data_IF_852234904434
#
_entry.id   IF_852234904434
#
_cell.length_a   1.000
_cell.length_b   1.000
_cell.length_c   1.000
_cell.angle_alpha   90.00
_cell.angle_beta   90.00
_cell.angle_gamma   90.00
#
_symmetry.space_group_name_H-M   'P 1'
#
loop_
_entity.id
_entity.type
_entity.pdbx_description
1 polymer ?
#
# COMPACT_ATOMS: atom_id res chain seq x y z
N UNK A 1 41.92 15.25 -22.15
CA UNK A 1 40.49 14.81 -22.02
C UNK A 1 40.29 15.85 -23.66
N UNK A 2 39.27 14.64 -24.69
CA UNK A 2 39.09 15.37 -25.58
C UNK A 2 37.77 16.12 -25.66
N UNK A 3 37.03 15.92 -24.80
CA UNK A 3 35.33 16.17 -25.06
C UNK A 3 35.00 15.42 -23.47
N UNK A 4 34.03 16.76 -22.67
CA UNK A 4 33.24 16.08 -21.62
C UNK A 4 31.60 16.52 -21.81
N UNK A 5 31.09 15.44 -21.75
CA UNK A 5 29.54 15.37 -21.61
C UNK A 5 28.82 14.97 -20.57
N UNK A 6 28.17 15.88 -20.63
CA UNK A 6 27.27 15.99 -19.08
C UNK A 6 25.75 15.64 -19.70
N UNK A 7 24.93 14.77 -18.82
CA UNK A 7 24.31 14.08 -19.11
C UNK A 7 22.77 14.41 -17.73
N UNK A 8 22.20 15.35 -18.07
CA UNK A 8 20.69 15.58 -17.25
C UNK A 8 19.50 15.07 -17.28
N UNK A 9 19.10 13.99 -16.37
CA UNK A 9 18.25 13.37 -16.18
C UNK A 9 16.84 14.48 -16.08
N UNK A 10 16.01 14.65 -16.73
CA UNK A 10 14.62 15.89 -16.47
C UNK A 10 13.67 14.59 -15.16
N UNK A 11 13.41 15.61 -14.35
CA UNK A 11 12.27 14.90 -13.09
C UNK A 11 11.36 14.78 -13.67
N UNK A 12 9.99 13.85 -13.58
CA UNK A 12 8.94 14.27 -14.06
C UNK A 12 8.03 15.43 -13.59
N UNK A 13 7.49 15.72 -14.51
CA UNK A 13 6.66 16.77 -14.08
C UNK A 13 5.48 17.09 -12.64
N UNK A 14 5.01 15.40 -12.63
CA UNK A 14 4.21 15.06 -11.49
C UNK A 14 4.52 14.93 -10.44
N UNK A 15 6.26 14.53 -10.05
CA UNK A 15 7.08 13.70 -9.30
C UNK A 15 7.01 14.59 -7.70
N UNK A 16 6.74 15.89 -7.68
CA UNK A 16 6.70 16.61 -6.45
C UNK A 16 5.33 16.68 -6.18
N UNK A 17 4.63 16.57 -6.90
CA UNK A 17 3.00 16.62 -6.25
C UNK A 17 3.03 14.96 -6.27
N UNK A 18 2.74 14.12 -6.71
CA UNK A 18 2.78 12.55 -6.02
C UNK A 18 3.51 12.45 -4.68
N UNK A 19 4.87 13.07 -4.47
CA UNK A 19 5.45 12.75 -3.40
C UNK A 19 4.89 13.86 -2.09
N UNK A 20 4.49 14.97 -2.55
CA UNK A 20 3.93 16.09 -1.31
C UNK A 20 2.22 15.44 -0.92
N UNK A 21 1.49 14.54 -1.75
CA UNK A 21 0.48 13.51 -1.63
C UNK A 21 1.17 12.17 -0.44
N UNK A 22 1.94 11.89 -0.77
CA UNK A 22 2.34 10.58 0.03
C UNK A 22 2.69 11.24 1.72
N UNK A 23 3.18 11.90 1.39
CA UNK A 23 3.70 13.20 2.38
C UNK A 23 2.48 13.42 3.71
N UNK A 24 1.73 14.11 3.00
CA UNK A 24 0.47 14.48 3.39
C UNK A 24 -0.44 12.88 4.31
N UNK A 25 0.21 11.88 3.46
CA UNK A 25 -0.60 10.99 4.05
C UNK A 25 -0.22 10.06 5.33
N UNK A 26 1.16 10.89 5.41
CA UNK A 26 1.91 10.19 6.54
C UNK A 26 2.98 8.94 6.08
N UNK A 27 2.96 8.87 4.74
CA UNK A 27 4.18 7.65 4.01
C UNK A 27 5.22 8.32 4.43
N UNK A 28 6.64 7.56 4.85
CA UNK A 28 7.20 7.74 4.79
C UNK A 28 8.50 7.46 3.74
N UNK A 29 8.82 7.97 2.96
CA UNK A 29 9.19 7.66 1.05
C UNK A 29 10.89 7.28 1.37
N UNK A 30 11.31 6.18 1.00
CA UNK A 30 12.51 5.84 1.04
C UNK A 30 13.61 5.90 -0.38
N UNK A 31 14.49 6.04 -0.74
CA UNK A 31 15.06 6.20 -1.54
C UNK A 31 16.38 5.13 -1.82
N UNK A 32 16.01 3.71 -2.64
CA UNK A 32 16.96 2.80 -2.90
C UNK A 32 17.51 2.55 -4.11
N UNK A 33 18.67 2.74 -4.55
CA UNK A 33 19.34 2.48 -5.99
C UNK A 33 20.47 2.23 -5.73
N UNK A 34 20.89 1.80 -7.05
CA UNK A 34 22.33 1.36 -7.12
C UNK A 34 23.15 2.20 -7.30
N UNK A 35 23.06 3.34 -7.58
CA UNK A 35 23.68 4.52 -8.23
C UNK A 35 24.17 5.33 -7.13
N UNK A 36 25.28 6.26 -7.33
CA UNK A 36 26.49 7.17 -6.37
C UNK A 36 24.99 7.50 -5.61
N UNK A 37 25.21 7.51 -4.07
CA UNK A 37 24.64 8.18 -3.15
C UNK A 37 24.16 9.69 -3.39
N UNK A 38 24.90 10.50 -3.43
CA UNK A 38 25.25 11.62 -3.46
C UNK A 38 23.79 12.46 -4.78
N UNK A 39 24.47 11.52 -6.05
CA UNK A 39 23.64 12.01 -7.32
C UNK A 39 22.11 11.30 -6.83
N UNK A 40 21.72 10.48 -6.50
CA UNK A 40 20.65 9.80 -5.91
C UNK A 40 19.78 10.89 -5.04
N UNK A 41 20.65 11.49 -4.12
CA UNK A 41 20.00 12.48 -3.07
C UNK A 41 20.01 13.63 -3.75
N UNK A 42 20.78 14.27 -4.64
CA UNK A 42 20.12 15.80 -4.98
C UNK A 42 19.37 15.34 -6.26
N UNK A 43 18.93 14.59 -6.60
CA UNK A 43 17.58 14.00 -7.65
C UNK A 43 16.31 13.82 -6.62
N UNK A 44 16.27 12.91 -6.04
CA UNK A 44 15.88 12.76 -4.64
C UNK A 44 15.08 14.34 -4.37
N UNK A 45 15.94 15.10 -4.12
CA UNK A 45 15.75 16.53 -3.44
C UNK A 45 15.15 17.29 -4.61
N UNK A 46 15.36 17.46 -5.91
CA UNK A 46 15.00 18.11 -6.61
C UNK A 46 13.40 17.31 -7.12
N UNK A 47 12.92 15.84 -6.62
CA UNK A 47 11.81 15.46 -6.53
C UNK A 47 10.71 15.78 -5.60
N UNK A 48 11.36 16.39 -4.64
CA UNK A 48 10.41 16.78 -3.44
C UNK A 48 10.62 15.70 -2.30
N UNK A 49 11.15 15.03 -2.29
CA UNK A 49 11.47 14.18 -1.00
C UNK A 49 11.91 14.89 -0.37
N UNK A 50 11.09 14.83 1.45
CA UNK A 50 11.92 15.49 2.82
C UNK A 50 13.07 14.36 2.83
N UNK A 51 13.66 15.29 3.58
CA UNK A 51 15.38 14.71 4.13
C UNK A 51 16.19 14.20 3.05
N UNK A 52 15.75 14.37 1.98
CA UNK A 52 16.52 13.47 1.10
C UNK A 52 18.73 13.65 1.27
N UNK A 53 18.48 14.60 2.21
CA UNK A 53 19.99 14.82 2.79
C UNK A 53 20.55 14.36 3.08
N UNK A 54 19.98 13.31 3.88
CA UNK A 54 20.18 11.99 4.80
C UNK A 54 20.54 11.28 3.94
N UNK A 55 21.63 10.75 3.24
CA UNK A 55 22.29 9.84 2.42
C UNK A 55 22.96 8.80 3.08
N UNK A 56 23.48 7.62 2.79
CA UNK A 56 23.87 7.07 2.76
C UNK A 56 24.89 5.79 1.68
N UNK A 57 26.03 5.33 1.60
CA UNK A 57 27.06 4.65 0.75
C UNK A 57 26.78 2.89 1.55
N UNK A 58 25.94 2.48 0.98
CA UNK A 58 25.52 1.14 1.43
C UNK A 58 26.57 0.14 1.53
N UNK A 59 27.86 0.64 0.48
CA UNK A 59 28.76 -0.57 0.27
C UNK A 59 30.01 -0.37 1.10
N UNK A 60 29.34 0.49 1.95
CA UNK A 60 31.02 0.64 3.31
C UNK A 60 29.99 0.37 4.71
N UNK A 61 28.76 -0.25 4.55
CA UNK A 61 27.84 -0.67 5.64
C UNK A 61 27.57 -2.20 6.15
N UNK A 62 28.31 -2.80 6.99
CA UNK A 62 27.79 -4.35 6.96
C UNK A 62 26.27 -4.31 6.86
N UNK A 63 25.63 -5.96 6.73
CA UNK A 63 24.47 -6.20 6.84
C UNK A 63 23.73 -5.39 8.16
N UNK A 64 24.64 -5.39 9.56
CA UNK A 64 23.88 -5.23 10.66
C UNK A 64 23.94 -3.84 10.77
N UNK A 65 24.99 -3.11 10.45
CA UNK A 65 24.46 -1.43 10.54
C UNK A 65 23.80 -0.93 9.43
N UNK A 66 23.47 -1.61 8.35
CA UNK A 66 22.34 -1.46 7.66
C UNK A 66 20.93 -1.79 8.22
N UNK A 67 20.64 -2.88 9.01
CA UNK A 67 19.27 -2.68 9.66
C UNK A 67 18.91 -1.41 10.20
N UNK A 68 20.36 -1.32 11.58
CA UNK A 68 20.29 -0.13 12.20
C UNK A 68 19.81 1.16 11.93
N UNK A 69 20.35 1.31 10.32
CA UNK A 69 20.44 2.66 9.96
C UNK A 69 18.88 2.99 8.66
N UNK A 70 18.42 1.74 8.94
CA UNK A 70 17.42 1.72 7.39
C UNK A 70 16.32 2.86 7.97
N UNK A 71 16.00 3.50 9.10
CA UNK A 71 15.05 4.35 9.34
C UNK A 71 15.99 5.66 9.48
N UNK A 72 17.10 6.03 9.96
CA UNK A 72 17.99 7.24 9.87
C UNK A 72 18.04 8.07 9.23
N UNK A 73 18.58 7.01 7.36
CA UNK A 73 18.63 7.78 6.18
C UNK A 73 17.38 7.72 5.40
N UNK A 74 17.14 8.44 4.41
CA UNK A 74 16.09 8.42 3.50
C UNK A 74 16.67 8.20 2.10
N UNK A 75 18.05 8.08 1.60
CA UNK A 75 18.59 7.74 0.22
C UNK A 75 19.87 6.97 0.53
N UNK A 76 19.61 5.62 0.13
CA UNK A 76 20.61 4.77 -0.27
C UNK A 76 21.07 4.08 -1.39
N UNK A 77 22.41 4.36 -1.48
CA UNK A 77 22.94 4.46 -2.67
C UNK A 77 24.08 2.94 -2.66
N UNK A 78 24.09 2.67 -3.95
CA UNK A 78 25.21 1.44 -3.88
C UNK A 78 24.81 0.11 -3.44
N UNK A 79 23.73 0.11 -3.44
CA UNK A 79 22.57 -0.79 -2.84
C UNK A 79 22.60 -2.00 -3.92
N UNK A 80 23.09 -3.06 -3.56
CA UNK A 80 23.31 -4.94 -4.21
C UNK A 80 21.76 -5.19 -3.85
N UNK A 81 21.19 -5.80 -4.71
CA UNK A 81 20.14 -6.92 -4.75
C UNK A 81 19.81 -7.07 -3.15
N UNK A 82 20.89 -7.86 -2.38
CA UNK A 82 20.63 -8.41 -0.97
C UNK A 82 20.18 -7.40 0.22
N UNK A 83 21.04 -6.16 -0.12
CA UNK A 83 20.36 -4.99 0.39
C UNK A 83 19.49 -4.33 0.39
N UNK A 84 18.53 -4.57 -0.62
CA UNK A 84 17.69 -4.26 -0.95
C UNK A 84 16.43 -4.64 -0.33
N UNK A 85 16.54 -6.49 -0.05
CA UNK A 85 15.85 -7.14 0.52
C UNK A 85 16.28 -6.74 2.01
N UNK A 86 17.23 -7.14 2.79
CA UNK A 86 17.40 -6.66 4.19
C UNK A 86 16.90 -5.32 4.81
N UNK A 87 16.81 -4.55 3.66
CA UNK A 87 16.44 -2.94 3.74
C UNK A 87 14.89 -2.75 4.24
N UNK A 88 13.98 -3.76 3.19
CA UNK A 88 12.50 -4.22 3.66
C UNK A 88 12.35 -4.80 4.70
N UNK A 89 12.95 -5.93 5.10
CA UNK A 89 12.60 -6.48 6.02
C UNK A 89 13.30 -6.23 7.56
N UNK A 90 14.47 -5.48 7.31
CA UNK A 90 14.60 -4.38 8.73
C UNK A 90 13.57 -3.49 9.19
N UNK A 91 12.86 -2.75 8.24
CA UNK A 91 11.71 -2.21 8.27
C UNK A 91 10.86 -2.80 8.89
N UNK A 92 10.69 -3.67 8.31
CA UNK A 92 9.12 -4.78 8.76
C UNK A 92 9.17 -4.67 10.15
N UNK A 93 10.44 -5.63 10.41
CA UNK A 93 11.21 -5.95 11.53
C UNK A 93 10.60 -5.09 13.13
N UNK A 94 10.79 -3.68 12.12
CA UNK A 94 10.32 -2.90 12.86
C UNK A 94 9.26 -2.35 13.58
N UNK A 95 8.36 -2.99 12.57
CA UNK A 95 6.49 -3.01 12.79
C UNK A 95 5.97 -2.10 12.14
N UNK A 96 6.86 -1.57 10.96
CA UNK A 96 6.78 -0.64 9.31
C UNK A 96 5.41 -1.51 8.51
N UNK A 97 4.50 -1.30 7.97
CA UNK A 97 4.27 -1.64 6.48
C UNK A 97 4.76 -1.11 5.80
N UNK A 98 5.65 -1.93 4.48
CA UNK A 98 6.05 -1.28 4.09
C UNK A 98 5.80 -1.84 2.17
N UNK A 99 5.75 -0.58 1.48
CA UNK A 99 5.27 -0.67 -0.07
C UNK A 99 6.57 -0.92 -0.83
N UNK A 100 6.81 -1.92 -1.49
CA UNK A 100 8.28 -1.57 -2.69
C UNK A 100 7.96 -1.52 -3.88
N UNK A 101 8.51 -0.09 -4.70
CA UNK A 101 8.09 0.17 -6.57
C UNK A 101 9.18 -0.35 -6.64
N UNK A 102 9.56 -1.27 -7.59
CA UNK A 102 10.98 -1.66 -8.48
C UNK A 102 10.57 -1.76 -10.37
N UNK A 103 11.73 -1.84 -10.85
CA UNK A 103 11.08 -2.25 -12.58
C UNK A 103 12.19 -2.94 -12.76
N UNK A 104 13.59 -3.01 -12.05
CA UNK A 104 14.75 -4.37 -11.98
C UNK A 104 14.46 -5.42 -11.70
N UNK A 105 15.15 -6.40 -12.13
CA UNK A 105 15.48 -7.58 -12.04
C UNK A 105 15.65 -7.98 -10.47
N UNK A 106 16.83 -6.89 -10.42
CA UNK A 106 17.46 -6.68 -8.93
C UNK A 106 16.65 -6.27 -7.51
N UNK A 107 15.35 -5.81 -8.10
CA UNK A 107 14.11 -5.75 -7.34
C UNK A 107 13.44 -6.48 -6.30
N UNK A 108 13.58 -7.68 -7.58
CA UNK A 108 12.78 -8.80 -7.30
C UNK A 108 12.27 -9.47 -5.69
N UNK A 109 13.77 -9.30 -5.04
CA UNK A 109 13.87 -10.58 -3.74
C UNK A 109 12.86 -8.85 -2.71
N UNK A 110 13.33 -8.08 -2.87
CA UNK A 110 12.73 -6.77 -2.19
C UNK A 110 11.03 -6.70 -2.14
N UNK A 111 10.96 -6.87 -3.89
CA UNK A 111 8.99 -6.78 -4.13
C UNK A 111 8.90 -8.26 -3.28
N UNK A 112 9.43 -9.45 -3.69
CA UNK A 112 8.79 -11.02 -2.47
C UNK A 112 8.51 -10.35 -1.32
N UNK A 113 9.22 -9.74 -0.01
CA UNK A 113 8.95 -9.19 0.77
C UNK A 113 8.67 -8.87 1.65
N UNK A 114 8.23 -7.30 0.60
CA UNK A 114 7.52 -6.12 1.02
C UNK A 114 6.04 -6.41 1.03
N UNK A 115 5.25 -6.04 1.69
CA UNK A 115 4.20 -6.03 2.43
C UNK A 115 2.95 -5.93 1.03
N UNK A 116 3.53 -4.92 0.42
CA UNK A 116 2.52 -4.16 -0.70
C UNK A 116 3.95 -4.28 -2.11
N UNK A 117 3.66 -4.58 -3.24
CA UNK A 117 4.81 -5.05 -4.24
C UNK A 117 3.98 -4.18 -5.85
N UNK A 118 4.59 -3.08 -6.32
CA UNK A 118 4.33 -2.97 -7.41
C UNK A 118 5.43 -2.94 -8.20
N UNK A 119 5.38 -3.30 -9.69
CA UNK A 119 6.19 -3.03 -10.91
C UNK A 119 5.82 -2.43 -11.40
N UNK A 120 6.84 -1.47 -12.61
CA UNK A 120 6.29 -1.01 -13.93
C UNK A 120 6.71 -1.59 -14.61
N UNK A 121 5.70 -1.90 -15.46
CA UNK A 121 5.00 -2.21 -16.73
C UNK A 121 6.40 -2.45 -18.19
N UNK A 122 6.92 -1.16 -17.73
CA UNK A 122 8.24 -1.10 -18.90
C UNK A 122 9.46 -1.69 -18.27
N UNK A 123 9.32 -2.20 -17.01
CA UNK A 123 10.23 -3.05 -16.21
C UNK A 123 10.81 -4.28 -17.03
N UNK A 124 11.17 -5.37 -15.88
CA UNK A 124 11.71 -6.21 -16.73
C UNK A 124 10.16 -7.39 -16.66
N UNK A 125 10.31 -8.25 -17.03
CA UNK A 125 9.11 -9.04 -16.91
C UNK A 125 8.98 -9.87 -15.79
N UNK A 126 9.75 -10.22 -15.23
CA UNK A 126 10.27 -10.89 -14.15
C UNK A 126 9.78 -10.46 -12.81
N UNK A 127 10.20 -9.19 -13.15
CA UNK A 127 9.61 -8.02 -11.79
C UNK A 127 8.04 -7.86 -11.95
N UNK A 128 7.20 -7.86 -13.06
CA UNK A 128 6.02 -7.73 -12.90
C UNK A 128 5.29 -9.00 -12.72
N UNK A 129 5.57 -10.40 -13.10
CA UNK A 129 5.50 -11.74 -12.29
C UNK A 129 5.91 -11.62 -10.85
N UNK A 130 6.94 -10.73 -10.69
CA UNK A 130 6.82 -11.24 -8.84
C UNK A 130 6.35 -10.07 -7.91
N UNK A 131 5.59 -9.41 -8.79
CA UNK A 131 4.85 -7.97 -7.50
C UNK A 131 3.74 -8.51 -7.45
N UNK A 132 2.69 -7.64 -6.75
CA UNK A 132 1.38 -7.99 -6.37
C UNK A 132 0.21 -7.40 -7.53
N UNK A 133 1.12 -6.03 -8.33
CA UNK A 133 0.62 -5.45 -8.97
C UNK A 133 1.47 -4.57 -9.52
N UNK A 134 1.01 -4.21 -11.10
CA UNK A 134 1.68 -3.98 -11.99
C UNK A 134 1.01 -2.01 -12.43
N UNK A 135 1.66 -1.24 -12.77
CA UNK A 135 1.81 -0.19 -13.28
C UNK A 135 1.52 -0.30 -14.36
N UNK A 136 0.26 0.03 -15.33
CA UNK A 136 0.66 -0.53 -16.89
C UNK A 136 1.11 0.59 -17.52
N UNK A 137 0.61 1.84 -17.42
CA UNK A 137 1.93 3.04 -18.03
C UNK A 137 2.81 3.01 -17.43
N UNK A 138 3.05 2.55 -16.36
CA UNK A 138 4.47 2.72 -15.63
C UNK A 138 4.90 3.77 -15.13
N UNK A 139 3.82 4.74 -14.67
CA UNK A 139 3.58 6.43 -14.32
C UNK A 139 3.31 6.07 -12.59
N UNK A 140 4.13 6.70 -12.39
CA UNK A 140 4.19 6.15 -10.54
C UNK A 140 3.41 7.18 -10.39
N UNK A 141 2.84 8.38 -11.21
CA UNK A 141 2.09 9.60 -10.20
C UNK A 141 0.52 8.88 -10.47
N UNK A 142 0.06 8.32 -10.43
CA UNK A 142 -1.19 7.29 -10.44
C UNK A 142 -1.29 6.94 -9.27
N UNK A 143 0.00 6.50 -8.85
CA UNK A 143 -0.74 5.85 -7.48
C UNK A 143 -1.37 6.36 -6.19
N UNK A 144 -1.86 8.32 -6.31
CA UNK A 144 -2.88 8.40 -5.57
C UNK A 144 -4.43 7.89 -6.08
N UNK A 145 -4.45 7.72 -7.12
CA UNK A 145 -5.88 7.16 -8.03
C UNK A 145 -5.81 5.75 -6.92
N UNK A 146 -4.41 5.06 -7.40
CA UNK A 146 -4.94 3.46 -7.16
C UNK A 146 -5.30 3.46 -5.54
N UNK A 147 -4.72 4.60 -4.76
CA UNK A 147 -4.70 4.76 -3.04
C UNK A 147 -6.01 4.89 -2.58
N UNK A 148 -6.54 6.27 -3.74
CA UNK A 148 -8.31 6.61 -3.82
C UNK A 148 -9.03 5.25 -3.55
N UNK A 149 -9.05 4.33 -4.98
CA UNK A 149 -9.58 3.58 -5.45
C UNK A 149 -9.46 2.07 -3.93
N UNK A 150 -8.08 1.94 -3.99
CA UNK A 150 -8.55 0.85 -2.51
C UNK A 150 -9.02 1.28 -1.49
N UNK A 151 -8.75 2.39 -1.17
CA UNK A 151 -9.75 3.05 0.27
C UNK A 151 -11.62 2.59 0.01
N UNK A 152 -12.31 2.98 -1.39
CA UNK A 152 -13.22 3.13 -1.40
C UNK A 152 -14.01 1.71 -1.58
N UNK A 153 -12.78 0.64 -2.17
CA UNK A 153 -13.21 -0.73 -1.98
C UNK A 153 -13.33 -1.12 -0.49
N UNK A 154 -12.27 -0.77 0.26
CA UNK A 154 -12.15 -1.25 1.74
C UNK A 154 -13.68 -0.58 2.71
N UNK A 155 -13.69 0.81 2.32
CA UNK A 155 -14.96 1.33 2.92
C UNK A 155 -15.92 0.50 2.57
N UNK A 156 -16.36 0.85 1.80
CA UNK A 156 -17.33 0.31 0.84
C UNK A 156 -17.84 -1.39 1.66
N UNK A 157 -16.56 -2.58 1.48
CA UNK A 157 -17.06 -3.55 1.91
C UNK A 157 -17.31 -3.45 3.07
N UNK A 158 -16.49 -2.84 4.43
CA UNK A 158 -16.68 -2.86 5.61
C UNK A 158 -17.92 -2.53 6.08
N UNK A 159 -18.58 -1.19 5.43
CA UNK A 159 -20.13 -1.28 5.03
C UNK A 159 -21.27 -2.29 5.02
N UNK A 160 -20.88 -2.83 4.44
CA UNK A 160 -21.63 -4.44 3.47
C UNK A 160 -21.31 -5.23 4.69
N UNK A 161 -20.40 -5.62 5.20
CA UNK A 161 -20.00 -6.60 6.02
C UNK A 161 -20.80 -6.02 7.22
N UNK A 162 -20.69 -4.63 7.58
CA UNK A 162 -21.51 -4.43 9.08
C UNK A 162 -23.08 -4.80 8.77
N UNK A 163 -23.76 -4.50 7.27
CA UNK A 163 -25.39 -4.68 7.67
C UNK A 163 -25.06 -6.22 7.60
N UNK A 164 -24.22 -6.94 6.93
CA UNK A 164 -24.80 -8.30 7.03
C UNK A 164 -24.47 -9.34 8.77
N UNK A 165 -23.19 -8.65 9.09
CA UNK A 165 -23.40 -8.91 10.77
C UNK A 165 -24.28 -8.67 11.47
N UNK A 166 -25.01 -7.46 11.46
CA UNK A 166 -26.34 -7.05 12.26
C UNK A 166 -27.21 -7.89 12.06
N UNK A 167 -27.50 -8.41 10.34
CA UNK A 167 -28.36 -9.57 10.74
C UNK A 167 -28.14 -10.72 11.17
N UNK A 168 -27.07 -11.18 11.10
CA UNK A 168 -26.59 -12.32 11.26
C UNK A 168 -26.90 -12.33 13.11
N UNK A 169 -26.30 -11.64 13.52
CA UNK A 169 -26.96 -11.34 15.08
C UNK A 169 -27.87 -11.37 15.64
N UNK A 170 -29.01 -10.69 14.74
CA UNK A 170 -30.20 -10.39 15.00
C UNK A 170 -30.68 -11.89 14.62
N UNK A 171 -30.66 -12.34 13.84
CA UNK A 171 -31.39 -13.95 13.50
C UNK A 171 -30.40 -14.93 14.82
N UNK A 172 -29.41 -14.81 15.16
CA UNK A 172 -28.77 -15.71 16.31
C UNK A 172 -29.66 -15.09 17.46
N UNK A 173 -29.83 -13.87 17.76
CA UNK A 173 -30.56 -13.61 19.42
C UNK A 173 -31.78 -13.96 19.22
N UNK A 174 -32.63 -14.39 18.08
CA UNK A 174 -34.03 -14.40 17.72
C UNK A 174 -34.15 -16.08 18.14
N UNK A 175 -33.15 -16.84 17.56
CA UNK A 175 -33.26 -18.20 17.18
C UNK A 175 -32.76 -18.67 19.26
N UNK A 176 -32.19 -17.96 19.90
CA UNK A 176 -32.02 -18.23 21.28
C UNK A 176 -33.28 -17.87 21.98
N UNK A 177 -33.91 -16.79 21.90
CA UNK A 177 -35.15 -16.20 22.70
C UNK A 177 -36.54 -17.38 22.42
N UNK A 178 -36.57 -17.90 21.03
CA UNK A 178 -37.23 -18.73 20.61
C UNK A 178 -37.70 -20.20 21.02
N UNK A 179 -36.21 -20.52 21.56
CA UNK A 179 -35.17 -21.80 22.14
C UNK A 179 -35.57 -21.37 23.64
N UNK A 180 -35.40 -20.63 24.27
CA UNK A 180 -35.64 -20.27 26.23
C UNK A 180 -36.91 -20.25 26.21
N UNK A 181 -37.60 -19.27 25.30
CA UNK A 181 -39.26 -18.98 25.65
C UNK A 181 -39.68 -20.31 24.96
N UNK A 182 -39.07 -21.25 24.61
CA UNK A 182 -39.61 -22.43 23.95
C UNK A 182 -41.17 -22.44 22.95
N UNK A 183 -41.05 -21.42 22.26
CA UNK A 183 -41.76 -21.04 20.49
C UNK A 183 -41.06 -20.93 19.57
N UNK A 184 -42.43 -21.55 18.44
CA UNK A 184 -41.42 -21.53 17.09
C UNK A 184 -40.82 -19.95 16.91
N UNK A 185 -39.95 -20.33 15.88
CA UNK A 185 -39.44 -18.80 15.34
C UNK A 185 -40.27 -18.16 14.46
N UNK A 186 -39.98 -16.75 15.18
CA UNK A 186 -41.10 -16.08 14.26
C UNK A 186 -41.03 -15.60 13.20
N UNK A 187 -40.33 -16.46 12.43
CA UNK A 187 -40.29 -15.64 11.26
C UNK A 187 -39.69 -16.51 9.68
N UNK A 188 -40.81 -16.56 9.25
CA UNK A 188 -40.43 -17.52 7.89
C UNK A 188 -39.99 -17.29 7.17
N UNK A 189 -39.40 -17.98 6.26
CA UNK A 189 -38.02 -18.12 5.29
C UNK A 189 -37.95 -16.81 4.23
N UNK A 190 -39.39 -16.78 3.87
CA UNK A 190 -40.02 -15.95 2.50
C UNK A 190 -39.94 -13.97 3.36
N UNK A 191 -39.90 -13.99 4.88
CA UNK A 191 -39.89 -12.97 4.77
C UNK A 191 -38.88 -12.87 5.37
N UNK A 192 -37.94 -13.60 5.94
CA UNK A 192 -36.59 -13.71 5.91
C UNK A 192 -35.90 -12.62 4.47
N UNK A 193 -36.37 -13.09 3.95
CA UNK A 193 -35.14 -13.14 2.59
C UNK A 193 -35.77 -11.80 2.07
N UNK A 194 -37.26 -11.44 2.45
CA UNK A 194 -37.47 -10.24 1.95
C UNK A 194 -37.01 -9.03 3.26
N UNK A 195 -36.81 -9.28 4.21
CA UNK A 195 -35.97 -8.29 5.41
C UNK A 195 -34.37 -8.50 4.39
N UNK A 196 -33.97 -9.28 3.89
CA UNK A 196 -32.51 -9.32 3.92
C UNK A 196 -32.86 -8.75 2.19
N UNK A 197 -33.38 -8.50 0.95
CA UNK A 197 -33.47 -7.83 0.08
C UNK A 197 -33.54 -7.02 0.58
N UNK A 198 -34.19 -5.99 1.54
CA UNK A 198 -34.63 -4.29 2.09
C UNK A 198 -33.68 -3.70 2.71
N UNK A 199 -33.10 -5.03 3.66
CA UNK A 199 -31.91 -4.19 5.02
C UNK A 199 -30.34 -4.16 4.14
N UNK A 200 -30.18 -5.28 3.60
CA UNK A 200 -28.86 -5.53 3.14
C UNK A 200 -28.52 -5.47 1.72
N UNK A 201 -29.45 -6.16 0.99
CA UNK A 201 -29.29 -6.18 -0.61
C UNK A 201 -29.22 -4.80 -1.55
N UNK A 202 -30.35 -3.71 -1.21
CA UNK A 202 -30.79 -2.45 -1.80
C UNK A 202 -29.30 -1.85 -1.17
N UNK A 203 -29.43 -1.57 0.24
CA UNK A 203 -28.78 -0.80 0.62
C UNK A 203 -27.19 -1.14 0.43
N UNK A 204 -26.83 -2.04 0.46
CA UNK A 204 -25.68 -2.73 0.21
C UNK A 204 -25.19 -2.37 -1.23
N UNK A 205 -26.04 -2.40 -2.19
CA UNK A 205 -25.79 -1.74 -3.58
C UNK A 205 -25.55 -0.87 -3.78
N UNK A 206 -26.60 0.38 -3.33
CA UNK A 206 -26.58 1.88 -2.88
C UNK A 206 -24.66 2.57 -1.98
N UNK A 207 -24.74 1.96 -1.20
CA UNK A 207 -23.39 1.62 -0.52
C UNK A 207 -22.05 1.48 -1.66
N UNK A 208 -22.28 0.19 -2.41
CA UNK A 208 -21.66 -0.01 -2.84
C UNK A 208 -21.19 1.50 -4.59
N UNK A 209 -22.36 2.31 -4.74
CA UNK A 209 -22.04 3.24 -6.05
C UNK A 209 -21.56 4.51 -4.95
N UNK A 210 -21.29 4.58 -3.70
CA UNK A 210 -20.78 5.98 -3.04
C UNK A 210 -19.02 6.35 -3.56
N UNK A 211 -18.75 6.97 -3.41
CA UNK A 211 -17.72 7.47 -3.82
C UNK A 211 -16.98 7.57 -2.51
N UNK A 212 -16.65 6.32 -0.94
CA UNK A 212 -15.94 6.55 -0.35
C UNK A 212 -14.43 6.86 -0.14
N UNK A 213 -13.67 8.03 -0.21
CA UNK A 213 -12.37 7.83 -0.33
C UNK A 213 -11.75 8.62 1.03
N UNK A 214 -12.55 8.18 2.62
CA UNK A 214 -12.17 8.75 3.71
C UNK A 214 -10.72 7.30 3.90
N UNK A 215 -9.84 8.13 4.81
CA UNK A 215 -8.56 7.42 5.34
C UNK A 215 -9.15 6.02 6.15
N UNK A 216 -9.12 5.32 5.89
CA UNK A 216 -9.27 4.14 6.98
C UNK A 216 -8.57 4.07 8.22
N UNK A 217 -9.13 4.20 9.07
CA UNK A 217 -8.74 4.18 10.48
C UNK A 217 -9.28 3.09 11.44
N UNK A 218 -8.41 2.26 12.28
CA UNK A 218 -8.64 1.38 12.92
C UNK A 218 -8.39 0.35 12.26
N UNK A 219 -8.76 -0.89 13.27
CA UNK A 219 -8.35 -1.93 12.48
C UNK A 219 -9.92 -2.79 12.01
N UNK A 220 -10.14 -3.31 10.64
CA UNK A 220 -10.88 -3.82 10.46
C UNK A 220 -12.22 -4.33 10.72
N UNK A 221 -12.11 -5.44 11.59
CA UNK A 221 -12.90 -6.30 12.44
C UNK A 221 -13.57 -5.48 13.85
N UNK A 222 -12.65 -4.42 14.19
CA UNK A 222 -12.89 -3.58 15.15
C UNK A 222 -14.06 -2.45 14.53
N UNK A 223 -14.23 -1.89 13.44
CA UNK A 223 -14.76 -0.86 12.73
C UNK A 223 -16.50 -1.81 11.98
N UNK A 224 -16.34 -2.81 11.66
CA UNK A 224 -17.65 -3.67 11.40
C UNK A 224 -18.49 -4.38 12.89
#
# INVERSE_FOLDING_TARGET
>A
PLALIIFKNEIRENAKETFEYFKEQGVNIKVISGDNPKTVSEIAMLAGIPNSEKYVDTSLLSDDELKKSCEEYIVFGRVSPKQKQILVNALKDKGHTVAMTGDGVNDILALKDADCSIAMASGAKATSEAAQSVLLDSDFSHMPEVVFEGRRVVNNIQRSASLFLVKNIFSFLMAIVSLVMTITYPLEPNQISLIGAFTIGIPGFLLALESNKNRIEGKFIRNV
#
